data_IF_945674540655
#
_entry.id   IF_945674540655
#
_cell.length_a   1.000
_cell.length_b   1.000
_cell.length_c   1.000
_cell.angle_alpha   90.00
_cell.angle_beta   90.00
_cell.angle_gamma   90.00
#
_symmetry.space_group_name_H-M   'P 1'
#
loop_
_entity.id
_entity.type
_entity.pdbx_description
1 polymer ?
#
# COMPACT_ATOMS: atom_id res chain seq x y z
N UNK A 1 24.02 -4.70 7.43
CA UNK A 1 22.38 -5.26 7.66
C UNK A 1 21.57 -4.36 7.96
N UNK A 2 20.14 -4.66 7.01
CA UNK A 2 19.02 -3.39 7.37
C UNK A 2 18.41 -4.24 8.49
N UNK A 3 17.46 -3.90 9.01
CA UNK A 3 16.55 -3.89 9.95
C UNK A 3 15.41 -5.05 9.62
N UNK A 4 15.33 -5.64 11.16
CA UNK A 4 14.45 -7.07 10.76
C UNK A 4 13.14 -6.72 11.97
N UNK A 5 12.29 -6.85 11.37
CA UNK A 5 11.26 -7.02 12.28
C UNK A 5 10.42 -8.42 12.68
N UNK A 6 10.02 -8.74 14.03
CA UNK A 6 9.64 -9.70 13.93
C UNK A 6 7.96 -9.38 14.57
N UNK A 7 6.77 -9.23 13.60
CA UNK A 7 5.62 -8.61 14.16
C UNK A 7 4.66 -9.28 15.15
N UNK A 8 3.32 -8.84 15.91
CA UNK A 8 3.11 -10.07 16.47
C UNK A 8 2.04 -11.19 16.04
N UNK A 9 1.44 -12.25 16.05
CA UNK A 9 0.87 -13.19 15.57
C UNK A 9 -0.24 -12.80 15.21
N UNK A 10 -1.28 -11.56 15.49
CA UNK A 10 -2.08 -10.97 14.90
C UNK A 10 -1.92 -10.15 13.45
N UNK A 11 -0.58 -9.71 13.37
CA UNK A 11 -0.48 -9.21 12.14
C UNK A 11 -0.44 -10.22 10.79
N UNK A 12 -0.37 -11.69 11.09
CA UNK A 12 -0.29 -12.61 10.03
C UNK A 12 1.22 -12.63 9.53
N UNK A 13 1.77 -11.62 10.05
CA UNK A 13 3.09 -11.48 9.26
C UNK A 13 3.80 -12.21 10.01
N UNK A 14 5.20 -13.04 9.49
CA UNK A 14 5.90 -13.84 10.83
C UNK A 14 7.03 -13.26 10.64
N UNK A 15 7.57 -12.29 9.24
CA UNK A 15 8.85 -11.97 9.39
C UNK A 15 9.06 -10.91 8.50
N UNK A 16 9.57 -9.79 8.56
CA UNK A 16 10.08 -8.79 7.59
C UNK A 16 11.64 -8.51 7.25
N UNK A 17 11.90 -8.65 6.76
CA UNK A 17 13.30 -7.79 6.41
C UNK A 17 13.34 -6.93 5.42
N UNK A 18 14.34 -6.03 5.78
CA UNK A 18 14.89 -4.93 4.81
C UNK A 18 16.03 -4.13 4.49
N UNK A 19 16.55 -4.18 3.74
CA UNK A 19 18.15 -3.65 2.88
C UNK A 19 17.61 -2.34 1.80
N UNK A 20 18.81 -1.30 2.52
CA UNK A 20 19.10 -0.15 1.03
C UNK A 20 20.35 -0.18 0.88
N UNK A 21 20.94 -0.79 -0.16
CA UNK A 21 22.24 -0.13 -0.32
C UNK A 21 22.02 1.18 -1.15
N UNK A 22 23.01 2.25 -0.79
CA UNK A 22 22.64 3.56 -1.87
C UNK A 22 23.82 3.14 -3.19
N UNK A 23 23.21 3.73 -3.66
CA UNK A 23 23.82 4.08 -5.32
C UNK A 23 24.39 5.49 -5.28
N UNK A 24 24.02 6.09 -4.75
CA UNK A 24 23.86 7.99 -4.26
C UNK A 24 24.09 8.26 -2.99
N UNK A 25 24.90 9.49 -3.09
CA UNK A 25 25.22 9.97 -2.30
C UNK A 25 24.07 11.61 -1.90
N UNK A 26 23.35 11.96 -1.29
CA UNK A 26 22.14 11.30 -0.81
C UNK A 26 21.51 9.94 -0.89
N UNK A 27 21.12 9.25 -0.31
CA UNK A 27 20.11 7.77 -0.64
C UNK A 27 19.24 8.50 -1.44
N UNK A 28 18.64 8.18 -2.50
CA UNK A 28 16.96 9.09 -3.20
C UNK A 28 16.38 7.90 -2.42
N UNK A 29 16.46 6.06 -2.25
CA UNK A 29 15.80 5.31 -1.83
C UNK A 29 15.71 5.50 -0.38
N UNK A 30 14.12 5.03 -0.32
CA UNK A 30 13.55 4.95 1.23
C UNK A 30 12.26 3.63 1.01
N UNK A 31 12.40 2.80 3.02
CA UNK A 31 11.76 1.91 3.04
C UNK A 31 11.06 2.56 4.28
N UNK A 32 9.39 2.33 4.54
CA UNK A 32 9.40 2.51 5.75
C UNK A 32 8.03 0.97 5.83
N UNK A 33 7.93 1.03 6.95
CA UNK A 33 7.60 -0.72 7.62
C UNK A 33 6.91 0.04 8.97
N UNK A 34 5.53 -0.62 8.46
CA UNK A 34 4.20 -0.50 9.44
C UNK A 34 3.88 -2.09 10.57
N UNK A 35 3.99 -1.92 11.40
CA UNK A 35 3.29 -2.99 12.18
C UNK A 35 1.96 -2.97 13.42
N UNK A 36 0.80 -3.36 13.57
CA UNK A 36 0.02 -2.43 14.18
C UNK A 36 0.29 -3.66 15.75
N UNK A 37 1.16 -2.37 16.60
CA UNK A 37 2.07 -2.99 17.84
C UNK A 37 0.92 -3.01 19.06
N UNK A 38 0.31 -2.25 19.29
CA UNK A 38 -0.70 -2.62 20.38
C UNK A 38 -2.08 -3.29 20.24
N UNK A 39 -2.23 -4.33 21.14
CA UNK A 39 -3.20 -5.07 21.06
C UNK A 39 -4.63 -4.71 21.29
N UNK A 40 -4.69 -3.85 21.83
CA UNK A 40 -5.46 -2.58 22.63
C UNK A 40 -6.71 -1.59 21.83
N UNK A 41 -5.54 -1.42 20.92
CA UNK A 41 -6.36 -0.68 19.79
C UNK A 41 -6.68 -1.20 18.67
N UNK A 42 -8.46 -1.67 18.40
CA UNK A 42 -8.79 -2.37 18.00
C UNK A 42 -9.06 -1.78 16.60
N UNK A 43 -8.95 -0.69 15.93
CA UNK A 43 -9.51 -0.04 14.71
C UNK A 43 -8.44 -0.27 13.19
N UNK A 44 -7.51 -0.51 13.52
CA UNK A 44 -6.36 -0.64 12.25
C UNK A 44 -5.51 -1.71 12.56
N UNK A 45 -5.90 -3.26 11.63
CA UNK A 45 -5.22 -4.06 12.19
C UNK A 45 -4.19 -4.42 10.67
N UNK A 46 -4.51 -3.59 9.85
CA UNK A 46 -3.31 -3.33 8.48
C UNK A 46 -1.87 -3.35 8.98
N UNK A 47 -0.82 -4.22 8.05
CA UNK A 47 0.29 -3.70 8.39
C UNK A 47 0.60 -3.53 6.72
N UNK A 48 1.17 -2.64 6.83
CA UNK A 48 2.04 -1.57 5.52
C UNK A 48 3.83 -1.29 5.70
N UNK A 49 3.99 -1.86 4.52
CA UNK A 49 5.27 -1.60 3.88
C UNK A 49 5.58 -0.97 2.80
N UNK A 50 6.21 0.49 2.51
CA UNK A 50 6.39 1.05 1.48
C UNK A 50 7.88 1.06 0.93
N UNK A 51 8.28 1.20 -0.28
CA UNK A 51 9.18 1.46 -1.32
C UNK A 51 8.93 2.43 -1.99
N UNK A 52 10.25 3.51 -1.96
CA UNK A 52 10.35 4.38 -2.06
C UNK A 52 11.57 4.72 -2.85
N UNK A 53 11.82 4.78 -4.55
CA UNK A 53 12.57 5.15 -5.12
C UNK A 53 12.71 6.68 -5.66
N UNK A 54 13.85 7.62 -4.75
CA UNK A 54 13.32 9.00 -5.28
C UNK A 54 14.38 9.37 -6.73
N UNK A 55 13.93 10.17 -7.39
CA UNK A 55 14.71 10.99 -8.41
C UNK A 55 14.63 12.57 -8.00
N UNK A 56 15.97 12.54 -8.77
CA UNK A 56 16.46 14.48 -8.78
C UNK A 56 16.81 14.59 -7.33
N UNK A 57 16.62 14.40 -6.10
CA UNK A 57 17.19 14.48 -4.87
C UNK A 57 15.45 13.91 -3.90
N UNK A 58 16.67 13.37 -2.74
CA UNK A 58 15.73 12.19 -1.79
C UNK A 58 14.39 13.34 -1.03
N UNK A 59 14.44 14.62 -1.75
CA UNK A 59 13.43 15.09 -1.01
C UNK A 59 11.75 14.65 -1.00
N UNK A 60 11.51 13.94 -1.88
CA UNK A 60 10.01 13.55 -2.15
C UNK A 60 10.32 11.88 -1.86
N UNK A 61 11.01 11.36 -1.95
CA UNK A 61 10.95 9.96 -0.81
C UNK A 61 11.00 10.12 0.62
N UNK A 62 11.82 10.59 0.95
CA UNK A 62 12.04 11.31 2.48
C UNK A 62 10.64 11.65 2.58
N UNK A 63 9.73 12.81 2.60
CA UNK A 63 8.50 12.64 2.70
C UNK A 63 7.46 11.61 2.62
N UNK A 64 7.43 11.14 1.37
CA UNK A 64 6.51 10.03 1.46
C UNK A 64 7.52 9.17 2.45
N UNK A 65 8.30 8.37 3.05
CA UNK A 65 8.36 7.49 3.72
C UNK A 65 8.15 7.95 5.30
N UNK A 66 7.67 9.39 5.32
CA UNK A 66 7.19 9.94 7.02
C UNK A 66 5.52 9.85 6.75
N UNK A 67 4.70 10.42 5.50
CA UNK A 67 3.61 10.49 5.85
C UNK A 67 2.65 9.68 5.04
N UNK A 68 3.50 8.79 3.82
CA UNK A 68 2.41 7.86 2.94
C UNK A 68 1.29 6.98 3.94
N UNK A 69 1.92 6.25 4.83
CA UNK A 69 1.40 5.40 5.47
C UNK A 69 0.10 6.05 5.89
N UNK A 70 0.61 7.25 6.92
CA UNK A 70 -0.63 7.51 7.69
C UNK A 70 -1.50 7.97 7.34
N UNK A 71 -1.48 9.05 6.18
CA UNK A 71 -2.58 8.99 4.71
C UNK A 71 -3.03 8.08 4.33
N UNK A 72 -2.88 7.18 4.09
CA UNK A 72 -3.75 5.80 3.51
C UNK A 72 -4.36 5.28 4.53
N UNK A 73 -3.48 5.21 5.90
CA UNK A 73 -4.29 4.39 7.30
C UNK A 73 -5.07 5.43 7.54
N UNK A 74 -5.22 6.72 8.20
CA UNK A 74 -6.29 6.94 8.09
C UNK A 74 -7.40 7.36 7.26
N UNK A 75 -7.13 7.72 5.90
CA UNK A 75 -8.30 7.59 4.38
C UNK A 75 -9.14 6.16 4.89
N UNK A 76 -8.60 5.21 4.90
CA UNK A 76 -9.31 3.94 5.27
C UNK A 76 -9.76 3.64 6.49
N UNK A 77 -9.43 4.25 7.38
CA UNK A 77 -10.08 4.60 8.52
C UNK A 77 -11.42 5.07 8.79
N UNK A 78 -11.24 5.72 8.02
CA UNK A 78 -12.91 6.65 7.49
C UNK A 78 -14.01 5.88 6.86
N UNK A 79 -13.64 4.67 6.20
CA UNK A 79 -14.14 3.80 5.53
C UNK A 79 -15.24 3.28 7.05
N UNK A 80 -16.83 3.31 6.24
CA UNK A 80 -17.35 2.42 7.14
C UNK A 80 -17.36 1.25 7.83
N UNK A 81 -17.47 0.58 9.04
CA UNK A 81 -16.85 -0.67 9.80
C UNK A 81 -17.54 -1.93 9.05
N UNK A 82 -18.59 -1.48 8.28
CA UNK A 82 -19.41 -2.68 7.85
C UNK A 82 -18.87 -3.66 6.91
N UNK A 83 -17.22 -3.94 6.81
CA UNK A 83 -16.11 -5.37 6.22
C UNK A 83 -16.36 -6.62 7.31
N UNK A 84 -18.09 -6.92 7.52
CA UNK A 84 -17.88 -8.16 7.84
C UNK A 84 -18.23 -9.02 6.45
N UNK A 85 -17.46 -9.98 6.82
CA UNK A 85 -16.50 -10.91 5.98
C UNK A 85 -17.27 -12.02 5.78
N UNK A 86 -18.44 -11.40 5.39
CA UNK A 86 -19.56 -13.08 4.76
C UNK A 86 -19.53 -12.89 2.96
N UNK A 87 -19.28 -13.78 2.64
CA UNK A 87 -19.27 -14.17 1.18
C UNK A 87 -18.27 -14.87 -0.18
N UNK A 88 -16.87 -14.48 0.37
CA UNK A 88 -16.20 -14.93 -0.84
C UNK A 88 -14.47 -16.06 -0.45
N UNK A 89 -15.63 -16.68 0.12
CA UNK A 89 -14.80 -18.62 -0.30
C UNK A 89 -15.53 -19.51 -0.51
N UNK A 90 -16.31 -19.50 -1.73
CA UNK A 90 -16.36 -20.65 -2.45
C UNK A 90 -16.30 -20.41 -3.54
N UNK A 91 -15.48 -21.16 -4.31
CA UNK A 91 -14.96 -21.67 -5.74
C UNK A 91 -14.68 -23.65 -5.40
N UNK A 92 -15.72 -24.40 -4.97
CA UNK A 92 -15.51 -25.62 -5.41
C UNK A 92 -16.77 -26.04 -5.56
N UNK A 93 -17.42 -26.72 -6.65
CA UNK A 93 -18.74 -27.04 -7.89
C UNK A 93 -19.61 -27.94 -6.07
N UNK A 94 -20.65 -27.50 -5.87
CA UNK A 94 -22.09 -28.23 -5.65
C UNK A 94 -23.14 -27.32 -4.92
N UNK A 95 -24.59 -26.94 -5.70
CA UNK A 95 -25.41 -27.44 -5.42
C UNK A 95 -26.34 -26.92 -3.94
N UNK A 96 -27.51 -26.22 -4.32
CA UNK A 96 -28.43 -25.69 -3.34
C UNK A 96 -28.55 -25.22 -1.96
N UNK A 97 -29.68 -24.59 -1.38
CA UNK A 97 -30.84 -23.77 -2.05
C UNK A 97 -30.94 -22.60 -1.55
N UNK A 98 -32.08 -21.59 -1.92
CA UNK A 98 -32.30 -20.07 -1.17
C UNK A 98 -33.23 -20.32 0.28
N UNK A 99 -32.66 -20.08 1.32
CA UNK A 99 -33.75 -19.40 1.79
C UNK A 99 -33.38 -17.77 2.67
N UNK A 100 -34.86 -17.28 2.70
CA UNK A 100 -35.10 -15.79 2.92
C UNK A 100 -34.66 -15.62 4.90
N UNK A 101 -34.18 -14.56 4.72
CA UNK A 101 -34.43 -13.92 6.29
C UNK A 101 -33.89 -12.33 6.25
N UNK A 102 -35.27 -11.38 6.27
CA UNK A 102 -35.02 -9.95 5.94
C UNK A 102 -34.51 -8.92 7.32
N UNK A 103 -33.47 -8.87 6.99
CA UNK A 103 -32.90 -7.13 7.23
C UNK A 103 -32.12 -6.26 6.22
N UNK A 104 -32.44 -5.14 6.49
CA UNK A 104 -31.80 -4.07 5.62
C UNK A 104 -29.74 -4.40 5.63
N UNK A 105 -29.43 -4.90 5.46
CA UNK A 105 -28.31 -5.41 5.26
C UNK A 105 -27.62 -4.21 4.36
N UNK A 106 -26.88 -3.21 4.75
CA UNK A 106 -25.80 -2.29 4.10
C UNK A 106 -25.64 -2.39 3.49
N UNK A 107 -24.91 -1.91 2.07
CA UNK A 107 -23.78 -2.88 1.49
C UNK A 107 -22.64 -3.06 1.58
N UNK A 108 -21.87 -3.97 1.22
CA UNK A 108 -20.15 -4.27 1.93
C UNK A 108 -19.65 -3.43 0.86
N UNK A 109 -18.91 -3.14 1.40
CA UNK A 109 -18.11 -2.03 0.54
C UNK A 109 -17.09 -3.01 -0.62
N UNK A 110 -17.28 -2.55 -1.91
CA UNK A 110 -17.14 -3.03 -3.11
C UNK A 110 -15.87 -2.89 -2.86
N UNK A 111 -15.06 -4.00 -2.89
CA UNK A 111 -13.84 -3.91 -3.18
C UNK A 111 -12.61 -3.09 -4.60
N UNK A 112 -14.22 -2.28 -5.42
CA UNK A 112 -13.85 -0.89 -5.36
C UNK A 112 -13.67 0.26 -5.12
N UNK A 113 -14.23 0.35 -3.81
CA UNK A 113 -14.07 1.73 -2.83
C UNK A 113 -13.17 1.56 -2.21
N UNK A 114 -12.42 0.25 -1.50
CA UNK A 114 -11.31 0.44 -0.73
C UNK A 114 -10.20 1.08 -1.61
N UNK A 115 -9.77 0.12 -2.59
CA UNK A 115 -9.07 0.59 -4.49
C UNK A 115 -9.06 2.19 -4.57
N UNK A 116 -10.47 2.77 -4.43
CA UNK A 116 -10.87 4.49 -4.75
C UNK A 116 -10.22 5.00 -3.55
N UNK A 117 -10.15 4.78 -2.46
CA UNK A 117 -10.07 5.24 -0.76
C UNK A 117 -8.30 5.22 -1.33
N UNK A 118 -8.12 4.49 -1.33
CA UNK A 118 -6.31 4.63 -1.49
C UNK A 118 -5.79 5.22 -3.01
N UNK A 119 -6.24 4.99 -4.12
CA UNK A 119 -6.06 6.06 -5.20
C UNK A 119 -6.21 7.55 -4.51
N UNK A 120 -7.14 7.82 -3.65
CA UNK A 120 -7.74 9.24 -3.54
C UNK A 120 -6.62 9.59 -2.42
N UNK A 121 -6.44 8.42 -1.68
CA UNK A 121 -5.02 8.97 -0.22
C UNK A 121 -4.23 9.35 -1.28
N UNK A 122 -3.59 8.50 -2.06
CA UNK A 122 -2.25 8.76 -2.75
C UNK A 122 -2.25 9.98 -4.03
N UNK A 123 -3.76 10.62 -4.14
CA UNK A 123 -3.48 11.58 -4.74
C UNK A 123 -3.92 12.98 -3.76
N UNK A 124 -4.13 12.42 -2.68
CA UNK A 124 -4.51 14.04 -1.52
C UNK A 124 -3.44 14.48 -0.97
N UNK A 125 -1.67 12.82 -0.69
CA UNK A 125 -1.03 13.45 -0.42
C UNK A 125 0.45 14.17 -1.78
N UNK A 126 -0.16 13.89 -2.79
CA UNK A 126 0.86 14.08 -4.06
C UNK A 126 0.48 15.69 -3.91
N UNK A 127 -0.77 15.95 -4.11
CA UNK A 127 -1.96 17.18 -3.76
C UNK A 127 -1.12 18.51 -2.67
N UNK A 128 -1.54 17.36 -2.14
CA UNK A 128 -0.81 18.44 -0.33
C UNK A 128 0.68 18.81 -0.24
N UNK A 129 1.66 18.31 -1.34
CA UNK A 129 3.08 18.47 -1.55
C UNK A 129 2.98 19.72 -3.22
N UNK A 130 1.86 19.89 -3.88
CA UNK A 130 1.84 20.95 -4.49
C UNK A 130 0.99 22.21 -4.18
N UNK A 131 1.54 22.06 -3.04
CA UNK A 131 0.83 23.94 -2.21
C UNK A 131 2.03 25.06 -2.10
N UNK A 132 1.73 25.59 -3.57
CA UNK A 132 2.54 26.36 -4.50
C UNK A 132 2.01 28.14 -3.39
N UNK A 133 0.38 27.89 -2.58
CA UNK A 133 -0.09 28.96 -2.80
C UNK A 133 0.31 29.83 -2.03
N UNK A 134 1.30 28.87 -0.52
CA UNK A 134 2.05 30.16 0.36
C UNK A 134 3.61 30.45 -0.11
N UNK A 135 3.97 29.86 -1.23
CA UNK A 135 5.23 30.62 -1.69
C UNK A 135 4.52 31.64 -2.58
N UNK A 136 3.25 32.00 -3.39
CA UNK A 136 3.07 32.70 -3.78
C UNK A 136 2.27 33.61 -3.17
N UNK A 137 1.77 33.87 -2.01
CA UNK A 137 0.78 34.78 -1.56
C UNK A 137 2.10 35.49 -0.35
N UNK A 138 3.49 34.41 -0.08
CA UNK A 138 4.65 35.52 0.74
C UNK A 138 4.91 36.34 0.26
N UNK A 139 4.83 37.38 1.09
CA UNK A 139 5.97 38.92 0.67
C UNK A 139 7.87 38.73 0.44
N UNK A 140 7.92 38.69 -0.26
CA UNK A 140 8.91 38.60 -1.30
C UNK A 140 10.51 38.14 -0.72
N UNK A 141 10.72 37.91 0.81
CA UNK A 141 11.40 37.85 2.07
C UNK A 141 11.53 36.25 2.06
N UNK A 142 10.96 35.05 2.79
CA UNK A 142 10.49 34.04 2.50
C UNK A 142 11.27 33.23 1.32
N UNK A 143 12.41 33.32 1.03
CA UNK A 143 13.48 32.57 0.22
C UNK A 143 13.65 30.82 0.61
N UNK A 144 13.42 30.85 2.01
CA UNK A 144 13.67 29.75 2.73
C UNK A 144 12.12 28.92 2.19
N UNK A 145 11.18 29.23 2.46
CA UNK A 145 10.00 28.86 2.45
C UNK A 145 9.92 28.53 0.89
N UNK A 146 10.03 29.40 0.02
CA UNK A 146 10.20 29.07 -1.69
C UNK A 146 10.88 27.89 -1.69
N UNK A 147 12.31 28.26 -1.44
CA UNK A 147 13.20 26.82 -2.01
C UNK A 147 12.78 25.72 -1.30
N UNK A 148 11.94 25.50 0.03
CA UNK A 148 11.87 24.87 0.50
C UNK A 148 10.47 23.60 -0.09
N UNK A 149 9.27 24.32 -1.24
CA UNK A 149 8.33 24.08 -1.65
C UNK A 149 8.83 23.40 -2.86
N UNK A 150 9.84 24.73 -3.44
CA UNK A 150 9.97 24.44 -4.88
C UNK A 150 11.34 22.69 -4.69
N UNK A 151 11.66 22.60 -3.50
CA UNK A 151 12.64 21.83 -3.38
C UNK A 151 11.81 20.27 -4.13
N UNK A 152 10.52 20.36 -3.39
CA UNK A 152 9.68 18.99 -3.29
C UNK A 152 9.04 18.62 -5.16
N UNK A 153 8.53 20.48 -5.52
CA UNK A 153 7.75 20.12 -6.97
C UNK A 153 9.79 19.76 -8.10
N UNK A 154 10.19 19.68 -7.77
CA UNK A 154 11.44 19.43 -8.25
C UNK A 154 12.54 17.98 -8.35
N UNK A 155 11.96 17.24 -6.95
CA UNK A 155 12.21 16.14 -7.19
C UNK A 155 10.87 15.11 -7.14
N UNK A 156 11.23 13.96 -7.80
CA UNK A 156 10.17 12.78 -7.57
C UNK A 156 10.68 11.68 -6.45
N UNK A 157 9.45 10.75 -6.80
CA UNK A 157 9.87 9.28 -5.97
C UNK A 157 8.38 8.06 -6.86
N UNK A 158 8.88 7.04 -7.04
CA UNK A 158 8.36 6.06 -7.51
C UNK A 158 7.23 5.65 -6.11
N UNK A 159 6.30 4.87 -5.33
CA UNK A 159 5.89 4.99 -4.54
C UNK A 159 4.96 3.61 -4.85
N UNK A 160 5.63 2.71 -4.20
CA UNK A 160 5.19 1.19 -4.00
C UNK A 160 4.38 1.00 -2.49
N UNK A 161 2.98 0.95 -2.12
CA UNK A 161 2.66 0.52 -0.77
C UNK A 161 2.05 -1.06 -0.85
N UNK A 162 2.52 -1.57 0.06
CA UNK A 162 2.17 -2.86 0.34
C UNK A 162 1.04 -2.58 1.57
N UNK A 163 -0.18 -3.15 1.56
CA UNK A 163 -1.38 -3.33 2.59
C UNK A 163 -1.79 -4.45 3.33
N UNK A 164 -1.35 -5.48 3.94
CA UNK A 164 -1.88 -6.42 4.22
C UNK A 164 -2.40 -6.61 5.49
N UNK A 165 -3.95 -7.12 5.48
CA UNK A 165 -4.86 -7.14 6.03
C UNK A 165 -5.17 -8.61 6.81
N UNK A 166 -4.72 -9.13 8.39
CA UNK A 166 -4.41 -10.41 8.26
C UNK A 166 -5.31 -10.82 8.79
N UNK A 167 -6.93 -10.49 8.82
CA UNK A 167 -8.42 -10.98 9.21
C UNK A 167 -8.71 -11.33 7.62
N UNK A 168 -8.80 -10.89 6.97
CA UNK A 168 -9.31 -11.44 5.63
C UNK A 168 -7.99 -12.37 5.05
N UNK A 169 -6.77 -11.75 5.49
CA UNK A 169 -5.75 -12.68 4.52
C UNK A 169 -5.35 -11.51 2.81
N UNK A 170 -6.05 -10.44 3.19
CA UNK A 170 -6.24 -9.81 1.90
C UNK A 170 -4.87 -8.61 1.36
N UNK A 171 -3.83 -9.30 0.67
CA UNK A 171 -2.55 -8.33 0.65
C UNK A 171 -3.11 -7.10 -0.89
N UNK A 172 -3.29 -6.13 -0.68
CA UNK A 172 -3.60 -5.20 -1.39
C UNK A 172 -1.95 -4.24 -1.96
N UNK A 173 -2.10 -4.31 -2.96
CA UNK A 173 -0.84 -3.54 -3.52
C UNK A 173 -0.76 -1.99 -4.46
N UNK A 174 -0.66 -0.94 -3.69
CA UNK A 174 -0.61 0.26 -4.49
C UNK A 174 0.50 0.87 -5.25
N UNK A 175 0.79 0.75 -6.53
CA UNK A 175 1.63 1.81 -7.32
C UNK A 175 1.58 2.62 -8.09
N UNK A 176 2.80 3.53 -7.77
CA UNK A 176 2.84 4.70 -8.84
C UNK A 176 4.76 4.36 -9.32
N UNK A 177 4.44 4.90 -10.53
CA UNK A 177 6.03 4.62 -11.07
C UNK A 177 6.66 3.01 -11.46
N UNK A 178 7.78 2.17 -11.51
CA UNK A 178 8.26 1.49 -12.07
C UNK A 178 9.03 0.18 -10.93
N UNK A 179 9.26 0.56 -9.51
CA UNK A 179 8.85 -0.29 -8.17
C UNK A 179 7.88 -1.72 -8.62
N UNK A 180 8.28 -2.52 -8.24
CA UNK A 180 7.34 -4.02 -7.97
C UNK A 180 7.51 -4.72 -6.97
N UNK A 181 6.29 -5.12 -6.60
CA UNK A 181 5.51 -6.09 -5.62
C UNK A 181 5.87 -7.63 -6.46
N UNK A 182 6.19 -9.00 -5.87
CA UNK A 182 6.22 -9.94 -6.53
C UNK A 182 5.62 -10.77 -5.05
N UNK A 183 4.55 -11.49 -5.27
CA UNK A 183 4.07 -12.74 -4.23
C UNK A 183 4.62 -14.05 -5.02
N UNK A 184 5.46 -14.60 -3.88
CA UNK A 184 5.39 -15.87 -4.05
C UNK A 184 4.54 -16.94 -3.62
N UNK A 185 4.49 -17.84 -4.21
CA UNK A 185 3.48 -19.26 -3.47
C UNK A 185 4.24 -20.64 -3.64
N UNK A 186 4.53 -21.21 -2.29
CA UNK A 186 5.17 -22.68 -2.49
C UNK A 186 3.30 -23.54 -3.48
N UNK A 187 4.31 -23.88 -4.33
CA UNK A 187 3.74 -25.13 -5.32
C UNK A 187 3.65 -26.29 -4.26
N UNK A 188 1.89 -26.65 -4.35
CA UNK A 188 1.58 -28.06 -3.70
C UNK A 188 1.93 -28.85 -4.73
N UNK A 189 3.06 -30.04 -4.13
CA UNK A 189 3.77 -30.81 -4.85
C UNK A 189 2.09 -32.24 -5.01
N UNK A 190 1.90 -32.66 -6.15
CA UNK A 190 0.85 -33.84 -6.04
C UNK A 190 1.72 -34.76 -4.92
N UNK A 191 1.00 -35.63 -4.64
CA UNK A 191 1.04 -36.79 -3.79
C UNK A 191 1.64 -37.70 -4.98
N UNK A 192 1.53 -37.70 -5.89
CA UNK A 192 1.57 -38.87 -6.75
C UNK A 192 3.22 -38.73 -7.54
N UNK A 193 3.54 -37.43 -7.52
CA UNK A 193 5.00 -37.31 -7.59
C UNK A 193 5.63 -37.15 -6.60
N UNK A 194 5.94 -38.24 -5.95
CA UNK A 194 7.13 -38.24 -4.36
C UNK A 194 8.27 -38.88 -5.06
N UNK A 195 8.52 -39.19 -6.38
CA UNK A 195 10.10 -39.15 -6.68
C UNK A 195 10.70 -37.83 -7.14
N UNK A 196 10.38 -36.38 -6.75
CA UNK A 196 10.83 -35.79 -7.26
C UNK A 196 10.83 -34.43 -6.15
N UNK A 197 11.86 -34.65 -5.20
CA UNK A 197 11.83 -33.76 -4.15
C UNK A 197 12.15 -32.37 -4.04
N UNK A 198 11.88 -31.89 -5.52
CA UNK A 198 12.39 -30.18 -5.89
C UNK A 198 10.90 -29.59 -5.54
N UNK A 199 11.00 -28.92 -4.91
CA UNK A 199 9.91 -27.75 -4.39
C UNK A 199 9.82 -26.57 -4.78
N UNK A 200 9.14 -26.70 -5.84
CA UNK A 200 8.73 -24.80 -6.51
C UNK A 200 8.13 -24.02 -6.15
N UNK A 201 8.90 -22.83 -6.27
CA UNK A 201 7.87 -21.99 -6.14
C UNK A 201 7.04 -21.21 -7.20
N UNK A 202 6.10 -20.53 -7.00
CA UNK A 202 5.07 -19.82 -9.02
C UNK A 202 5.40 -18.67 -7.68
N UNK A 203 5.39 -17.92 -8.81
CA UNK A 203 5.94 -16.48 -8.90
C UNK A 203 5.32 -15.25 -9.71
N UNK A 204 4.22 -14.73 -8.77
CA UNK A 204 3.43 -13.61 -9.61
C UNK A 204 3.66 -12.18 -9.19
N UNK A 205 3.83 -11.28 -10.39
CA UNK A 205 4.20 -9.93 -9.74
C UNK A 205 2.82 -9.36 -9.84
N UNK A 206 2.40 -8.62 -8.44
CA UNK A 206 1.45 -8.14 -8.12
C UNK A 206 1.40 -6.82 -8.45
N UNK A 207 1.16 -6.35 -10.05
CA UNK A 207 0.87 -5.06 -10.45
C UNK A 207 -0.32 -4.53 -10.04
N UNK A 208 -0.82 -4.11 -9.45
CA UNK A 208 -2.06 -2.55 -9.01
C UNK A 208 -2.00 -1.42 -9.74
N UNK A 209 -1.52 -0.62 -10.53
CA UNK A 209 -2.24 0.01 -11.51
C UNK A 209 -1.77 0.31 -12.55
N UNK A 210 -3.26 0.25 -13.83
CA UNK A 210 -2.31 1.29 -14.91
C UNK A 210 -3.31 2.19 -15.06
N UNK A 211 -2.82 3.58 -14.91
CA UNK A 211 -3.55 4.88 -15.41
C UNK A 211 -4.23 4.93 -16.57
N UNK A 212 -5.88 5.49 -16.04
CA UNK A 212 -6.92 5.61 -17.38
C UNK A 212 -5.89 6.52 -18.24
N UNK A 213 -6.16 6.46 -19.39
CA UNK A 213 -5.80 7.23 -21.25
C UNK A 213 -6.70 8.49 -20.58
N UNK A 214 -5.37 9.69 -20.63
CA UNK A 214 -6.08 10.84 -20.53
C UNK A 214 -7.22 11.26 -21.71
N UNK A 215 -8.14 11.92 -20.89
CA UNK A 215 -9.27 12.90 -21.84
C UNK A 215 -8.47 13.82 -22.58
N UNK A 216 -8.42 13.92 -23.20
CA UNK A 216 -8.09 15.53 -24.09
C UNK A 216 -9.65 15.98 -24.21
N UNK A 217 -9.43 17.48 -23.56
CA UNK A 217 -11.13 18.12 -23.70
C UNK A 217 -11.01 18.33 -25.81
N UNK A 218 -12.28 18.53 -25.90
CA UNK A 218 -12.46 18.87 -27.28
C UNK A 218 -12.47 20.43 -27.11
#
# INVERSE_FOLDING_TARGET
MGPTWFPNKKSGIIRCDTLIVPANMPSEDSITVYFPDNPDHEDDRRSYIALLDGHNGPAMSDFLCDHLVEYVAYALSQLPQQYEPTGFFDHDDAHIPAASSSSPSAPIPDQTFINDTIKQAFKDIDDAMIDVSDVLSSPSNSKTNAVRSLRYTHTGSCALLSIYESDTKLLRVALTGDSRAVLCRKVRSDPKDSNNSNSYGNVSALLQFKPAPAVHPQ
#
